data_IF_597317188096
#
_entry.id   IF_597317188096
#
_cell.length_a   1.000
_cell.length_b   1.000
_cell.length_c   1.000
_cell.angle_alpha   90.00
_cell.angle_beta   90.00
_cell.angle_gamma   90.00
#
_symmetry.space_group_name_H-M   'P 1'
#
loop_
_entity.id
_entity.type
_entity.pdbx_description
1 polymer ?
#
# COMPACT_ATOMS: atom_id res chain seq x y z
N UNK A 1 10.46 -11.12 10.22
CA UNK A 1 9.23 -10.00 10.85
C UNK A 1 8.44 -9.08 9.68
N UNK A 2 8.89 -9.15 8.73
CA UNK A 2 8.29 -8.37 7.69
C UNK A 2 6.95 -8.43 7.31
N UNK A 3 6.54 -9.97 7.18
CA UNK A 3 5.08 -10.31 6.98
C UNK A 3 4.23 -9.61 7.94
N UNK A 4 4.56 -9.29 9.62
CA UNK A 4 3.79 -9.07 10.33
C UNK A 4 3.62 -7.35 10.14
N UNK A 5 4.48 -6.72 9.56
CA UNK A 5 4.36 -5.17 9.38
C UNK A 5 3.63 -5.02 7.86
N UNK A 6 3.35 -5.94 6.88
CA UNK A 6 3.12 -6.11 5.70
C UNK A 6 1.39 -6.48 6.27
N UNK A 7 0.74 -7.44 7.23
CA UNK A 7 -0.54 -7.89 7.11
C UNK A 7 -1.05 -6.53 8.41
N UNK A 8 -0.40 -5.80 9.24
CA UNK A 8 -0.99 -4.86 9.55
C UNK A 8 -0.91 -3.33 8.69
N UNK A 9 -0.35 -3.18 7.85
CA UNK A 9 -0.41 -2.47 6.62
C UNK A 9 -1.62 -2.19 6.07
N UNK A 10 -1.80 -3.90 5.67
CA UNK A 10 -3.16 -4.05 4.72
C UNK A 10 -4.21 -3.73 5.96
N UNK A 11 -4.07 -4.10 6.90
CA UNK A 11 -5.26 -3.97 8.20
C UNK A 11 -5.51 -2.60 8.38
N UNK A 12 -4.88 -1.89 8.09
CA UNK A 12 -4.83 -0.44 8.70
C UNK A 12 -5.66 0.60 7.41
N UNK A 13 -5.22 -0.09 6.63
CA UNK A 13 -4.92 0.31 5.13
C UNK A 13 -6.20 0.27 4.02
N UNK A 14 -6.76 -1.13 4.72
CA UNK A 14 -7.81 -1.70 3.83
C UNK A 14 -9.34 -1.38 5.27
N UNK A 15 -9.20 -0.59 5.85
CA UNK A 15 -10.37 -0.32 7.45
C UNK A 15 -10.28 1.18 6.91
N UNK A 16 -11.29 1.33 6.98
CA UNK A 16 -11.40 3.00 7.25
C UNK A 16 -11.41 3.71 8.34
N UNK A 17 -9.46 3.97 8.27
CA UNK A 17 -9.18 4.09 9.04
C UNK A 17 -8.18 5.57 8.54
N UNK A 18 -7.67 6.32 9.64
CA UNK A 18 -6.83 7.78 9.49
C UNK A 18 -5.74 7.43 8.34
N UNK A 19 -5.37 5.85 8.28
CA UNK A 19 -4.01 6.01 7.61
C UNK A 19 -4.48 5.34 6.13
N UNK A 20 -5.47 4.93 5.64
CA UNK A 20 -6.31 4.21 4.19
C UNK A 20 -6.68 5.99 3.73
N UNK A 21 -7.36 6.70 4.16
CA UNK A 21 -7.51 8.27 3.64
C UNK A 21 -6.10 9.09 3.11
N UNK A 22 -5.27 8.97 4.60
CA UNK A 22 -4.31 9.68 3.88
C UNK A 22 -3.01 8.97 2.95
N UNK A 23 -2.96 7.60 2.96
CA UNK A 23 -2.38 7.00 1.86
C UNK A 23 -2.97 7.12 0.54
N UNK A 24 -4.24 7.22 0.37
CA UNK A 24 -5.12 7.36 -0.83
C UNK A 24 -4.83 8.83 -1.38
N UNK A 25 -4.37 9.78 -0.57
CA UNK A 25 -3.90 10.86 -0.65
C UNK A 25 -2.72 11.33 -1.41
N UNK A 26 -1.99 10.53 -0.07
CA UNK A 26 -0.62 10.37 -0.62
C UNK A 26 0.30 9.88 -1.85
N UNK A 27 -0.73 8.95 -2.04
CA UNK A 27 -0.20 8.25 -3.18
C UNK A 27 -0.28 8.72 -4.57
N UNK A 28 -1.19 9.54 -4.61
CA UNK A 28 -0.86 10.25 -6.18
C UNK A 28 0.25 11.28 -6.17
N UNK A 29 0.77 11.32 -5.06
CA UNK A 29 1.84 12.19 -4.69
C UNK A 29 3.45 11.39 -4.87
N UNK A 30 3.37 10.78 -4.94
CA UNK A 30 4.67 9.59 -4.76
C UNK A 30 5.11 9.71 -6.43
N UNK A 31 6.58 9.70 -6.12
CA UNK A 31 7.21 10.02 -7.92
C UNK A 31 7.75 8.08 -7.68
N UNK A 32 7.94 7.52 -6.59
CA UNK A 32 8.42 6.30 -6.86
C UNK A 32 8.44 5.09 -5.50
N UNK A 33 8.45 4.17 -5.90
CA UNK A 33 8.16 3.26 -4.65
C UNK A 33 8.86 3.77 -3.97
N UNK A 34 9.78 3.93 -3.58
CA UNK A 34 11.08 4.58 -2.57
C UNK A 34 10.02 5.73 -1.94
N UNK A 35 9.65 6.58 -2.18
CA UNK A 35 8.53 7.18 -2.05
C UNK A 35 7.56 6.86 -0.65
N UNK A 36 6.59 5.99 -1.16
CA UNK A 36 6.06 4.76 -0.68
C UNK A 36 6.50 4.02 1.09
N UNK A 37 7.58 3.80 0.48
CA UNK A 37 8.34 2.99 1.29
C UNK A 37 8.67 4.22 2.76
N UNK A 38 9.26 5.09 2.37
CA UNK A 38 9.72 6.70 3.22
C UNK A 38 8.49 7.12 3.79
N UNK A 39 7.34 6.82 3.34
CA UNK A 39 5.97 7.25 4.03
C UNK A 39 5.69 6.46 5.00
N UNK A 40 5.67 5.14 4.78
CA UNK A 40 5.18 4.19 5.01
C UNK A 40 6.29 3.74 6.95
N UNK A 41 7.61 3.90 6.00
CA UNK A 41 8.64 3.87 7.79
C UNK A 41 8.59 5.41 8.48
N UNK A 42 7.84 6.61 7.87
CA UNK A 42 7.40 7.72 8.69
C UNK A 42 6.22 7.41 9.84
N UNK A 43 5.06 6.37 9.48
CA UNK A 43 4.01 6.02 10.24
C UNK A 43 4.77 4.62 10.90
N UNK A 44 6.00 4.32 10.75
CA UNK A 44 6.20 2.98 11.65
C UNK A 44 6.43 1.80 11.50
N UNK A 45 6.13 1.57 10.06
CA UNK A 45 6.01 0.14 9.32
C UNK A 45 7.22 0.18 8.47
N UNK A 46 8.03 -1.12 9.57
CA UNK A 46 9.27 -1.38 8.58
C UNK A 46 9.18 -2.37 7.24
N UNK A 47 8.94 -1.24 6.40
CA UNK A 47 8.98 -2.43 4.86
C UNK A 47 9.43 -1.68 4.00
N UNK A 48 10.06 -3.02 3.21
CA UNK A 48 11.01 -2.37 1.70
C UNK A 48 10.11 -2.33 0.59
N UNK A 49 11.13 -1.72 -0.51
CA UNK A 49 10.82 -1.34 -1.81
C UNK A 49 10.61 -2.93 -2.26
N UNK A 50 10.80 -3.88 -2.16
CA UNK A 50 10.73 -5.39 -2.38
C UNK A 50 9.65 -6.02 -1.91
N UNK A 51 9.35 -5.90 -0.83
CA UNK A 51 8.01 -6.75 -0.04
C UNK A 51 6.82 -5.90 -0.50
N UNK A 52 6.80 -4.77 -0.71
CA UNK A 52 5.83 -3.86 -1.89
C UNK A 52 5.38 -4.30 -3.04
N UNK A 53 6.70 -4.50 -3.75
CA UNK A 53 6.50 -5.40 -5.03
C UNK A 53 6.23 -6.89 -4.59
N UNK A 54 6.72 -7.41 -4.02
CA UNK A 54 6.32 -8.77 -4.04
C UNK A 54 4.80 -8.75 -3.83
N UNK A 55 4.38 -7.98 -2.83
CA UNK A 55 3.11 -7.95 -2.53
C UNK A 55 1.82 -7.21 -3.59
N UNK A 56 2.64 -6.65 -3.82
CA UNK A 56 1.71 -6.25 -5.75
C UNK A 56 1.93 -6.59 -6.67
N UNK A 57 2.80 -7.85 -6.80
CA UNK A 57 2.90 -9.15 -7.70
C UNK A 57 1.89 -10.52 -6.70
N UNK A 58 1.63 -10.45 -5.72
CA UNK A 58 1.11 -11.85 -5.35
C UNK A 58 -0.78 -11.19 -4.94
N UNK A 59 -0.89 -9.75 -4.60
CA UNK A 59 -1.97 -9.45 -4.45
C UNK A 59 -3.10 -10.08 -6.19
N UNK A 60 -4.15 -9.86 -6.04
CA UNK A 60 -5.25 -10.74 -7.01
C UNK A 60 -5.20 -9.97 -8.26
N UNK A 61 -5.22 -10.00 -9.07
CA UNK A 61 -5.49 -8.61 -10.42
C UNK A 61 -6.61 -7.43 -10.32
N UNK A 62 -6.00 -6.84 -11.04
CA UNK A 62 -6.76 -5.90 -10.78
C UNK A 62 -8.59 -5.85 -10.94
N UNK A 63 -9.09 -6.79 -11.74
CA UNK A 63 -10.53 -7.02 -12.16
C UNK A 63 -10.93 -7.38 -10.68
N UNK A 64 -10.48 -8.22 -9.87
CA UNK A 64 -11.08 -8.31 -7.94
C UNK A 64 -11.01 -7.39 -7.60
N UNK A 65 -10.24 -6.12 -7.69
CA UNK A 65 -10.29 -4.81 -7.15
C UNK A 65 -11.31 -4.09 -7.50
N UNK A 66 -11.39 -4.26 -8.63
CA UNK A 66 -12.42 -2.77 -9.48
C UNK A 66 -13.90 -2.80 -8.65
N UNK A 67 -14.24 -3.55 -7.37
CA UNK A 67 -15.17 -3.70 -6.96
C UNK A 67 -15.28 -3.23 -5.04
N UNK A 68 -14.10 -3.10 -5.16
CA UNK A 68 -13.54 -3.01 -3.80
C UNK A 68 -13.51 -1.09 -3.42
N UNK A 69 -14.43 -0.56 -2.72
CA UNK A 69 -14.02 0.97 -2.74
C UNK A 69 -12.82 0.94 -2.50
N UNK A 70 -12.37 2.18 -2.89
CA UNK A 70 -10.56 2.59 -3.07
C UNK A 70 -10.67 2.58 -1.89
N UNK A 71 -9.94 1.71 -1.42
CA UNK A 71 -8.93 1.65 0.11
C UNK A 71 -7.56 2.34 0.15
N UNK A 72 -6.90 2.59 0.54
CA UNK A 72 -5.37 3.39 0.95
C UNK A 72 -4.14 2.06 0.66
N UNK A 73 -4.84 0.81 1.23
CA UNK A 73 -3.91 0.01 0.61
C UNK A 73 -4.39 -0.62 -1.00
N UNK A 74 -5.05 -0.69 -1.45
CA UNK A 74 -5.41 -0.99 -3.20
C UNK A 74 -4.99 0.31 -4.12
N UNK A 75 -5.00 1.53 -3.24
CA UNK A 75 -4.87 2.38 -4.05
C UNK A 75 -3.02 1.75 -4.27
N UNK A 76 -2.23 1.88 -3.11
CA UNK A 76 -1.11 1.67 -3.04
C UNK A 76 -0.54 0.28 -4.29
N UNK A 77 -1.27 -0.69 -3.96
CA UNK A 77 -1.22 -1.40 -4.55
C UNK A 77 -1.14 -1.17 -6.44
N UNK A 78 -2.19 -0.34 -6.35
CA UNK A 78 -2.27 -0.06 -8.15
C UNK A 78 -1.58 0.72 -8.70
N UNK A 79 -0.58 1.85 -7.58
CA UNK A 79 0.27 2.60 -7.92
C UNK A 79 1.61 1.61 -8.49
N UNK A 80 1.53 0.93 -7.50
CA UNK A 80 3.18 -0.18 -7.13
C UNK A 80 2.98 -0.84 -8.45
N UNK A 81 2.00 -1.53 -9.35
CA UNK A 81 1.76 -2.09 -10.12
C UNK A 81 2.08 -1.53 -11.31
N UNK A 82 1.63 -0.16 -11.67
CA UNK A 82 2.35 0.90 -12.44
C UNK A 82 3.68 1.21 -12.80
N UNK A 83 4.66 1.27 -11.59
CA UNK A 83 6.02 1.80 -11.27
C UNK A 83 6.67 0.34 -11.77
#
# INVERSE_FOLDING_TARGET
MTNAHMERLKADATGNTALSAVLAEAVDGFSSTEDAVRFLASRGFEVTSADLADAAADDLPPAAQEDAEPDGYGTLMRFLRRH
#
